data_IF_171591986756
#
_entry.id   IF_171591986756
#
_cell.length_a   1.000
_cell.length_b   1.000
_cell.length_c   1.000
_cell.angle_alpha   90.00
_cell.angle_beta   90.00
_cell.angle_gamma   90.00
#
_symmetry.space_group_name_H-M   'P 1'
#
loop_
_entity.id
_entity.type
_entity.pdbx_description
1 polymer ?
#
# COMPACT_ATOMS: atom_id res chain seq x y z
N UNK A 1 11.38 -10.00 26.68
CA UNK A 1 11.78 -11.31 26.76
C UNK A 1 12.95 -11.92 25.59
N UNK A 2 12.87 -12.10 24.23
CA UNK A 2 14.04 -12.70 23.72
C UNK A 2 14.97 -11.96 23.55
N UNK A 3 15.24 -10.44 23.30
CA UNK A 3 15.97 -9.33 23.59
C UNK A 3 17.04 -9.70 24.79
N UNK A 4 16.01 -9.66 26.11
CA UNK A 4 16.57 -9.64 27.31
C UNK A 4 17.27 -11.21 27.58
N UNK A 5 17.27 -11.93 26.56
CA UNK A 5 17.79 -13.09 26.88
C UNK A 5 19.08 -13.51 26.21
N UNK A 6 19.50 -12.02 25.77
CA UNK A 6 20.16 -12.26 24.26
C UNK A 6 20.08 -12.96 23.37
N UNK A 7 18.72 -13.11 22.65
CA UNK A 7 18.49 -13.60 21.26
C UNK A 7 18.13 -12.96 20.39
N UNK A 8 18.31 -12.96 18.95
CA UNK A 8 17.98 -12.17 18.01
C UNK A 8 16.32 -12.44 17.78
N UNK A 9 16.04 -10.46 17.13
CA UNK A 9 14.41 -11.03 17.01
C UNK A 9 14.39 -10.44 15.71
N UNK A 10 13.25 -10.75 14.62
CA UNK A 10 13.53 -10.03 13.40
C UNK A 10 11.54 -9.69 13.42
N UNK A 11 11.37 -8.45 12.67
CA UNK A 11 10.34 -8.26 12.36
C UNK A 11 9.76 -8.06 10.84
N UNK A 12 9.14 -8.85 10.19
CA UNK A 12 8.57 -8.27 8.71
C UNK A 12 7.42 -7.90 8.67
N UNK A 13 7.97 -6.64 7.99
CA UNK A 13 6.50 -5.99 7.81
C UNK A 13 6.51 -5.74 5.94
N UNK A 14 5.09 -5.64 5.42
CA UNK A 14 5.26 -4.94 4.24
C UNK A 14 5.88 -3.91 3.83
N UNK A 15 6.78 -3.98 2.96
CA UNK A 15 7.63 -3.06 2.42
C UNK A 15 6.98 -1.78 2.30
N UNK A 16 5.71 -1.31 2.17
CA UNK A 16 5.47 0.08 2.50
C UNK A 16 4.99 0.45 4.26
N UNK A 17 5.11 -0.24 5.10
CA UNK A 17 4.90 -0.05 6.14
C UNK A 17 6.24 0.30 7.19
N UNK A 18 7.69 0.32 6.27
CA UNK A 18 8.66 0.56 6.93
C UNK A 18 9.06 2.08 7.31
N UNK A 19 8.17 2.69 8.08
CA UNK A 19 8.27 4.07 7.64
C UNK A 19 9.30 4.53 9.18
N UNK A 20 9.86 6.14 8.91
CA UNK A 20 10.89 6.78 9.61
C UNK A 20 10.21 6.80 11.27
N UNK A 21 8.84 7.20 11.23
CA UNK A 21 8.01 7.20 12.54
C UNK A 21 8.10 5.92 13.15
N UNK A 22 7.73 4.86 12.27
CA UNK A 22 7.98 3.19 12.98
C UNK A 22 9.24 2.93 13.75
N UNK A 23 10.45 3.48 13.30
CA UNK A 23 11.53 3.16 13.78
C UNK A 23 11.93 3.48 14.76
N UNK A 24 11.43 5.32 14.97
CA UNK A 24 11.62 6.19 15.99
C UNK A 24 10.61 5.35 17.07
N UNK A 25 10.05 4.86 17.14
CA UNK A 25 8.97 4.28 17.70
C UNK A 25 9.60 3.03 18.51
N UNK A 26 9.95 2.18 17.72
CA UNK A 26 10.89 1.03 17.92
C UNK A 26 12.21 1.52 18.95
N UNK A 27 13.07 2.59 18.44
CA UNK A 27 13.95 3.15 19.11
C UNK A 27 13.59 3.57 20.42
N UNK A 28 12.53 4.54 20.67
CA UNK A 28 12.02 4.96 21.61
C UNK A 28 11.85 3.80 23.19
N UNK A 29 11.04 2.65 22.41
CA UNK A 29 10.83 1.75 23.61
C UNK A 29 11.72 0.71 23.57
N UNK A 30 13.07 0.25 22.61
CA UNK A 30 13.56 -0.46 23.12
C UNK A 30 15.54 0.23 23.27
N UNK A 31 15.37 1.56 23.07
CA UNK A 31 16.46 2.28 22.69
C UNK A 31 17.69 2.08 22.52
N UNK A 32 17.17 1.00 21.43
CA UNK A 32 18.36 1.20 20.31
C UNK A 32 17.39 1.27 19.19
N UNK A 33 18.01 1.58 17.73
CA UNK A 33 18.07 1.74 16.13
C UNK A 33 18.08 0.59 15.92
N UNK A 34 17.07 -0.36 15.11
CA UNK A 34 16.79 -1.86 14.81
C UNK A 34 17.56 -1.57 13.66
N UNK A 35 18.24 -3.06 13.48
CA UNK A 35 18.89 -3.01 11.63
C UNK A 35 17.62 -2.78 10.72
N UNK A 36 18.24 -2.40 9.37
CA UNK A 36 16.93 -2.03 8.58
C UNK A 36 17.78 -3.09 7.43
N UNK A 37 16.28 -4.01 6.73
CA UNK A 37 16.18 -5.13 5.52
C UNK A 37 15.33 -4.72 4.79
N UNK A 38 15.44 -3.83 3.28
CA UNK A 38 14.55 -3.64 2.29
C UNK A 38 15.17 -2.89 0.96
N UNK A 39 14.92 -3.44 0.27
CA UNK A 39 14.93 -2.95 -1.40
C UNK A 39 15.94 -1.40 -1.42
N UNK A 40 15.42 -0.46 -0.30
CA UNK A 40 15.88 0.89 -0.37
C UNK A 40 17.68 0.72 0.61
N UNK A 41 17.55 -0.40 0.99
CA UNK A 41 18.95 0.01 1.30
C UNK A 41 19.81 -0.22 0.51
N UNK A 42 21.41 0.67 0.82
CA UNK A 42 22.29 0.27 -0.22
C UNK A 42 22.87 -1.07 -0.34
N UNK A 43 23.85 -1.13 -1.00
CA UNK A 43 24.65 -2.35 -1.49
C UNK A 43 25.19 -2.32 0.05
N UNK A 44 26.33 -1.37 0.39
CA UNK A 44 27.67 -0.91 1.28
C UNK A 44 26.67 -1.51 3.26
N UNK A 45 25.21 -0.66 2.77
CA UNK A 45 24.87 -1.28 4.32
C UNK A 45 24.08 -2.19 4.48
N UNK A 46 23.46 -3.12 3.49
CA UNK A 46 23.48 -4.56 2.84
C UNK A 46 24.11 -5.29 3.75
N UNK A 47 25.56 -5.12 3.58
CA UNK A 47 26.47 -5.63 3.58
C UNK A 47 27.38 -6.01 4.93
N UNK A 48 26.68 -4.63 5.86
CA UNK A 48 27.28 -4.11 6.93
C UNK A 48 26.04 -5.04 8.12
N UNK A 49 24.69 -4.80 7.61
CA UNK A 49 23.87 -5.76 8.07
C UNK A 49 23.97 -7.14 8.27
N UNK A 50 24.26 -7.69 7.20
CA UNK A 50 24.62 -9.41 6.93
C UNK A 50 25.61 -9.80 7.87
N UNK A 51 26.56 -8.59 7.80
CA UNK A 51 27.91 -8.93 8.96
C UNK A 51 27.02 -9.16 10.49
N UNK A 52 26.75 -7.51 10.74
CA UNK A 52 26.20 -7.32 12.17
C UNK A 52 24.98 -8.83 12.47
N UNK A 53 24.14 -9.19 11.60
CA UNK A 53 23.71 -10.18 12.06
C UNK A 53 24.20 -11.34 12.04
N UNK A 54 24.95 -11.73 11.44
CA UNK A 54 25.56 -13.58 11.72
C UNK A 54 26.77 -13.05 12.46
N UNK A 55 27.17 -12.01 12.83
CA UNK A 55 27.85 -11.94 14.30
C UNK A 55 27.48 -12.09 15.64
N UNK A 56 26.14 -11.75 15.66
CA UNK A 56 25.35 -11.56 16.89
C UNK A 56 25.27 -10.08 17.03
N UNK A 57 25.67 -9.00 16.55
CA UNK A 57 25.53 -7.42 16.49
C UNK A 57 24.25 -6.52 16.48
N UNK A 58 23.67 -7.28 15.64
CA UNK A 58 22.10 -7.02 15.40
C UNK A 58 21.68 -7.64 16.40
N UNK A 59 20.77 -7.25 17.01
CA UNK A 59 19.60 -8.46 18.05
C UNK A 59 18.51 -8.13 17.65
N UNK A 60 18.11 -6.80 16.87
CA UNK A 60 16.65 -6.73 16.15
C UNK A 60 16.79 -5.97 14.77
N UNK A 61 16.49 -6.97 13.94
CA UNK A 61 15.98 -6.68 12.50
C UNK A 61 14.69 -5.99 12.13
N UNK A 62 14.32 -4.80 11.34
CA UNK A 62 13.29 -5.08 10.50
C UNK A 62 13.69 -4.85 9.48
N UNK A 63 12.48 -5.46 8.51
CA UNK A 63 12.74 -5.65 6.95
C UNK A 63 11.77 -6.60 6.43
N UNK A 64 11.60 -6.21 4.89
CA UNK A 64 10.74 -7.06 4.27
C UNK A 64 11.30 -8.30 3.90
N UNK A 65 10.00 -8.89 3.21
CA UNK A 65 10.44 -10.60 3.55
C UNK A 65 11.98 -11.02 3.16
N UNK A 66 12.48 -10.57 2.20
CA UNK A 66 14.20 -10.64 2.18
C UNK A 66 14.51 -11.02 3.33
N UNK A 67 14.75 -10.17 4.59
CA UNK A 67 15.66 -10.55 5.96
C UNK A 67 14.77 -11.92 6.28
N UNK A 68 13.79 -11.96 6.27
CA UNK A 68 13.69 -13.43 6.46
C UNK A 68 15.17 -14.92 5.78
N UNK A 69 16.12 -14.78 5.15
CA UNK A 69 17.02 -15.55 5.03
C UNK A 69 18.05 -14.67 5.39
N UNK A 70 18.38 -13.64 6.38
CA UNK A 70 19.53 -13.38 7.11
C UNK A 70 20.37 -14.30 7.82
N UNK A 71 21.48 -14.16 7.72
CA UNK A 71 22.02 -15.51 8.74
C UNK A 71 22.23 -14.97 10.20
N UNK A 72 21.06 -15.17 11.25
CA UNK A 72 21.01 -14.89 12.48
C UNK A 72 21.75 -16.33 13.17
N UNK A 73 22.49 -15.42 14.27
CA UNK A 73 23.15 -16.42 14.79
C UNK A 73 22.79 -17.51 15.50
N UNK A 74 21.64 -16.52 16.80
CA UNK A 74 20.51 -17.13 18.12
C UNK A 74 19.39 -16.39 17.33
N UNK A 75 18.77 -16.88 16.17
CA UNK A 75 17.42 -15.97 16.32
C UNK A 75 16.11 -16.72 17.07
N UNK A 76 15.55 -15.81 18.30
CA UNK A 76 14.44 -16.21 19.08
C UNK A 76 13.08 -15.92 18.50
N UNK A 77 12.99 -15.10 17.56
CA UNK A 77 12.18 -14.13 17.81
C UNK A 77 11.45 -13.77 16.25
N UNK A 78 10.04 -14.48 15.54
CA UNK A 78 10.29 -13.78 13.85
C UNK A 78 8.79 -13.24 14.74
N UNK A 79 8.29 -11.86 14.06
CA UNK A 79 6.76 -11.20 14.06
C UNK A 79 6.76 -10.82 12.54
N UNK A 80 5.30 -11.40 12.08
CA UNK A 80 5.06 -11.36 10.34
C UNK A 80 3.93 -10.42 11.20
N UNK A 81 4.51 -9.01 10.81
CA UNK A 81 2.89 -7.91 10.77
C UNK A 81 2.33 -8.14 9.63
N UNK A 82 1.06 -7.31 9.40
CA UNK A 82 -0.21 -7.34 8.53
C UNK A 82 -0.07 -9.33 7.80
N UNK A 83 0.19 -10.24 8.71
CA UNK A 83 0.75 -11.74 7.93
C UNK A 83 -0.14 -11.78 6.68
N UNK A 84 -1.49 -10.94 6.25
CA UNK A 84 -2.60 -11.58 5.53
C UNK A 84 -2.12 -10.93 4.05
N UNK A 85 -0.53 -9.73 4.29
CA UNK A 85 -0.60 -9.08 3.18
C UNK A 85 0.31 -9.56 1.57
N UNK A 86 -0.40 -9.60 0.72
CA UNK A 86 -0.03 -9.86 -0.65
C UNK A 86 1.74 -10.16 -0.85
N UNK A 87 2.28 -9.04 -0.26
CA UNK A 87 3.55 -8.69 -0.45
C UNK A 87 4.48 -9.42 -0.34
N UNK A 88 3.82 -10.53 0.95
CA UNK A 88 4.65 -11.78 1.59
C UNK A 88 4.92 -13.08 0.66
N UNK A 89 4.19 -12.89 -0.64
CA UNK A 89 4.29 -13.83 -1.41
C UNK A 89 5.52 -13.77 -2.61
N UNK A 90 6.10 -14.60 -2.53
CA UNK A 90 7.28 -14.26 -3.77
C UNK A 90 6.41 -14.96 -5.01
N UNK A 91 6.42 -13.87 -6.14
CA UNK A 91 5.71 -14.23 -7.13
C UNK A 91 6.99 -14.35 -8.92
N UNK A 92 8.37 -14.50 -8.25
CA UNK A 92 9.19 -13.81 -9.69
C UNK A 92 10.14 -15.02 -9.06
N UNK A 93 10.41 -15.78 -9.82
CA UNK A 93 11.57 -16.87 -9.11
C UNK A 93 11.65 -17.99 -8.20
N UNK A 94 12.24 -18.32 -7.34
CA UNK A 94 11.33 -19.35 -6.11
C UNK A 94 10.23 -18.42 -5.56
N UNK A 95 9.21 -19.95 -5.75
CA UNK A 95 7.64 -19.18 -5.26
C UNK A 95 7.27 -19.29 -3.99
N UNK A 96 7.39 -18.58 -2.79
CA UNK A 96 7.49 -19.05 -1.31
C UNK A 96 6.24 -17.69 -0.82
N UNK A 97 5.57 -17.87 0.26
CA UNK A 97 5.45 -17.15 1.36
C UNK A 97 5.98 -16.92 2.19
N UNK A 98 6.42 -15.78 2.68
CA UNK A 98 7.52 -15.16 3.84
C UNK A 98 7.04 -15.50 4.99
N UNK A 99 5.18 -15.53 5.03
CA UNK A 99 4.74 -15.85 6.22
C UNK A 99 4.71 -17.68 6.94
N UNK A 100 4.63 -18.63 5.85
CA UNK A 100 4.88 -19.57 5.91
C UNK A 100 6.33 -20.08 6.21
N UNK A 101 7.05 -19.29 5.51
CA UNK A 101 8.35 -19.28 5.73
C UNK A 101 9.11 -19.59 7.37
N UNK A 102 8.34 -18.23 7.26
CA UNK A 102 8.70 -17.60 9.00
C UNK A 102 8.80 -18.54 9.99
N UNK A 103 7.56 -19.31 9.92
CA UNK A 103 6.89 -20.78 10.68
C UNK A 103 7.65 -21.92 10.23
N UNK A 104 8.04 -22.36 9.32
CA UNK A 104 9.19 -23.05 9.24
C UNK A 104 10.60 -23.08 9.70
N UNK A 105 11.02 -21.65 9.68
CA UNK A 105 11.78 -21.24 10.31
C UNK A 105 12.27 -21.35 11.46
N UNK A 106 11.20 -20.43 11.96
CA UNK A 106 10.89 -20.77 14.02
C UNK A 106 10.92 -22.23 14.42
N UNK A 107 10.47 -23.04 14.04
CA UNK A 107 10.35 -24.27 14.38
C UNK A 107 11.76 -24.98 13.76
N UNK A 108 12.27 -24.94 13.07
CA UNK A 108 13.86 -25.45 12.97
C UNK A 108 15.03 -24.77 13.52
N UNK A 109 14.92 -23.81 14.07
CA UNK A 109 15.60 -23.02 14.68
C UNK A 109 15.46 -22.61 16.08
N UNK A 110 14.16 -23.49 17.10
CA UNK A 110 13.75 -23.12 17.98
C UNK A 110 13.42 -22.14 18.76
N UNK A 111 13.20 -21.28 17.34
CA UNK A 111 12.37 -19.85 18.12
C UNK A 111 10.89 -19.87 18.07
N UNK A 112 10.23 -18.50 18.46
CA UNK A 112 9.17 -18.31 18.39
C UNK A 112 8.35 -17.31 17.27
N UNK A 113 7.60 -17.77 16.85
CA UNK A 113 6.59 -17.02 16.05
C UNK A 113 5.49 -15.94 15.97
N UNK A 114 5.12 -15.14 15.99
CA UNK A 114 3.84 -14.28 16.33
C UNK A 114 3.28 -13.57 15.00
N UNK A 115 2.29 -14.25 14.15
CA UNK A 115 1.50 -13.51 13.29
C UNK A 115 0.33 -12.67 13.92
N UNK A 116 0.60 -11.20 13.18
CA UNK A 116 0.12 -10.35 13.69
C UNK A 116 -0.81 -10.12 12.39
N UNK A 117 -2.30 -10.05 12.67
CA UNK A 117 -3.26 -9.07 11.87
C UNK A 117 -4.73 -9.02 12.30
N UNK A 118 -5.20 -7.51 11.90
CA UNK A 118 -6.58 -7.30 12.62
C UNK A 118 -7.70 -8.23 11.41
N UNK A 119 -6.85 -8.78 10.15
CA UNK A 119 -8.12 -9.73 9.39
C UNK A 119 -7.18 -10.56 9.23
N UNK A 120 -6.62 -11.64 9.55
CA UNK A 120 -6.29 -12.77 9.44
C UNK A 120 -6.28 -13.79 8.32
N UNK A 121 -5.49 -14.65 7.69
CA UNK A 121 -5.52 -14.92 6.21
C UNK A 121 -6.23 -16.10 6.64
N UNK A 122 -7.38 -17.28 5.55
CA UNK A 122 -7.76 -18.26 5.67
C UNK A 122 -6.75 -18.89 6.01
N UNK A 123 -5.15 -19.20 5.75
CA UNK A 123 -4.69 -20.14 6.13
C UNK A 123 -3.91 -20.09 7.62
N UNK A 124 -4.50 -19.28 8.42
CA UNK A 124 -3.78 -18.83 9.49
C UNK A 124 -4.88 -19.06 10.20
N UNK A 125 -6.17 -18.66 9.85
CA UNK A 125 -7.22 -19.33 10.51
C UNK A 125 -7.66 -20.45 10.72
N UNK A 126 -7.43 -20.87 9.53
CA UNK A 126 -7.79 -23.04 9.41
C UNK A 126 -6.51 -23.35 10.50
N UNK A 127 -5.64 -23.07 10.58
CA UNK A 127 -4.21 -23.57 11.66
C UNK A 127 -4.59 -23.08 13.07
N UNK A 128 -5.31 -22.63 13.12
CA UNK A 128 -6.04 -21.74 14.54
C UNK A 128 -7.20 -22.92 15.06
N UNK A 129 -8.12 -23.44 13.73
CA UNK A 129 -9.28 -24.24 14.31
C UNK A 129 -9.01 -25.35 14.50
N UNK A 130 -7.23 -26.03 13.55
CA UNK A 130 -7.23 -27.01 13.50
C UNK A 130 -5.96 -27.32 14.88
N UNK A 131 -5.91 -26.36 15.40
CA UNK A 131 -5.43 -26.13 16.58
C UNK A 131 -3.73 -26.31 16.68
N UNK A 132 -3.42 -26.30 15.91
CA UNK A 132 -1.95 -25.95 14.94
C UNK A 132 -1.26 -24.53 15.32
N UNK A 133 -1.88 -23.49 15.57
CA UNK A 133 -1.37 -22.29 15.89
C UNK A 133 -2.72 -21.85 17.21
N UNK A 134 -1.77 -20.72 18.17
CA UNK A 134 -2.26 -20.41 19.38
C UNK A 134 -3.23 -19.31 19.18
N UNK A 135 -4.64 -18.51 19.21
CA UNK A 135 -4.66 -17.72 18.91
C UNK A 135 -4.84 -17.06 20.08
N UNK A 136 -3.93 -15.22 19.72
CA UNK A 136 -4.53 -14.41 21.00
C UNK A 136 -5.10 -13.06 20.56
N UNK A 137 -6.18 -12.44 21.48
CA UNK A 137 -7.17 -12.12 20.63
C UNK A 137 -6.93 -10.32 21.61
N UNK A 138 -6.95 -9.50 20.88
CA UNK A 138 -6.59 -8.05 21.55
C UNK A 138 -7.90 -7.43 21.68
N UNK A 139 -8.63 -7.54 22.43
CA UNK A 139 -10.20 -7.06 21.95
C UNK A 139 -10.32 -5.29 22.45
N UNK A 140 -9.03 -4.75 22.84
CA UNK A 140 -9.35 -3.59 22.68
C UNK A 140 -8.40 -2.85 21.98
N UNK A 141 -8.94 -1.61 21.88
CA UNK A 141 -7.62 -0.98 21.08
C UNK A 141 -6.69 0.20 22.41
N UNK A 142 -5.67 0.05 21.41
CA UNK A 142 -4.28 1.00 22.56
C UNK A 142 -5.24 2.55 21.97
N UNK A 143 -5.27 2.79 23.54
CA UNK A 143 -5.89 4.92 24.05
C UNK A 143 -7.23 4.79 23.89
N UNK A 144 -7.43 6.13 24.00
CA UNK A 144 -8.55 6.32 23.98
C UNK A 144 -9.07 6.16 22.57
N UNK A 145 -8.90 5.57 21.41
CA UNK A 145 -9.26 5.59 20.01
C UNK A 145 -10.73 4.73 20.01
N UNK A 146 -11.23 6.00 19.55
CA UNK A 146 -12.53 5.18 18.99
C UNK A 146 -13.11 4.94 17.95
N UNK A 147 -14.11 4.16 16.63
CA UNK A 147 -13.95 4.17 15.47
C UNK A 147 -14.70 5.20 15.15
N UNK A 148 -14.56 5.95 13.77
CA UNK A 148 -14.65 6.90 13.53
C UNK A 148 -16.59 6.35 12.85
N UNK A 149 -16.93 7.87 13.09
CA UNK A 149 -18.50 7.86 12.50
C UNK A 149 -18.49 7.39 10.82
N UNK A 150 -19.32 6.31 10.05
CA UNK A 150 -19.13 6.08 9.03
C UNK A 150 -20.86 5.97 8.75
N UNK A 151 -21.07 6.84 7.27
CA UNK A 151 -21.90 7.06 6.49
C UNK A 151 -21.84 6.99 4.95
N UNK A 152 -23.22 6.22 5.32
CA UNK A 152 -23.58 6.03 3.69
C UNK A 152 -23.64 6.72 2.77
N UNK A 153 -23.56 7.33 1.72
CA UNK A 153 -24.25 8.14 0.49
C UNK A 153 -24.59 7.02 -0.38
N UNK A 154 -26.40 7.12 -0.39
CA UNK A 154 -26.81 6.30 -1.90
C UNK A 154 -26.79 7.00 -3.49
N UNK A 155 -26.12 6.74 -4.41
CA UNK A 155 -25.76 7.91 -5.25
C UNK A 155 -26.52 7.66 -6.41
N UNK A 156 -27.91 6.67 -6.08
CA UNK A 156 -28.68 6.29 -6.87
C UNK A 156 -29.79 7.95 -6.87
N UNK A 157 -29.59 8.44 -5.05
CA UNK A 157 -30.65 9.21 -5.42
C UNK A 157 -29.83 10.50 -4.89
N UNK A 158 -28.95 11.02 -5.81
CA UNK A 158 -27.88 11.93 -5.76
C UNK A 158 -27.81 12.67 -7.28
N UNK A 159 -28.08 13.44 -7.60
CA UNK A 159 -28.49 14.37 -9.00
C UNK A 159 -27.18 15.14 -9.20
N UNK A 160 -26.11 13.90 -10.12
CA UNK A 160 -24.81 14.35 -10.17
C UNK A 160 -24.75 14.93 -11.60
N UNK A 161 -24.33 15.79 -12.49
CA UNK A 161 -23.78 16.44 -13.34
C UNK A 161 -23.39 15.16 -14.32
N UNK A 162 -23.37 14.93 -15.67
CA UNK A 162 -22.55 14.17 -16.37
C UNK A 162 -21.42 14.07 -15.87
N UNK A 163 -20.39 13.19 -16.13
CA UNK A 163 -19.20 13.16 -16.18
C UNK A 163 -18.64 13.74 -14.84
N UNK A 164 -19.15 13.80 -13.64
CA UNK A 164 -19.33 14.01 -12.02
C UNK A 164 -19.36 12.60 -11.70
N UNK A 165 -18.18 12.56 -10.34
CA UNK A 165 -18.24 11.43 -9.42
C UNK A 165 -18.32 12.28 -8.09
N UNK A 166 -17.77 13.53 -7.81
CA UNK A 166 -18.19 13.57 -6.06
C UNK A 166 -19.41 14.05 -6.04
N UNK A 167 -20.39 13.56 -5.11
CA UNK A 167 -21.81 13.81 -4.97
C UNK A 167 -21.56 15.33 -4.54
N UNK A 168 -22.66 15.90 -4.23
CA UNK A 168 -23.16 17.42 -3.76
C UNK A 168 -22.97 17.57 -2.32
N UNK A 169 -23.13 16.30 -1.41
CA UNK A 169 -23.17 15.89 -0.16
C UNK A 169 -21.79 15.58 0.30
N UNK A 170 -21.49 14.96 -0.86
CA UNK A 170 -19.82 14.71 -0.21
C UNK A 170 -18.86 15.43 -0.33
N UNK A 171 -19.40 16.56 -1.39
CA UNK A 171 -18.75 17.91 -1.39
C UNK A 171 -18.87 19.18 -0.49
N UNK A 172 -19.94 19.16 0.20
CA UNK A 172 -20.25 19.52 1.42
C UNK A 172 -19.60 19.13 2.47
N UNK A 173 -19.16 18.08 2.78
CA UNK A 173 -18.68 17.43 3.66
C UNK A 173 -17.10 17.66 3.63
N UNK A 174 -16.48 17.97 2.22
CA UNK A 174 -15.07 17.93 2.08
C UNK A 174 -14.49 19.82 2.63
N UNK A 175 -15.68 20.34 2.21
CA UNK A 175 -15.95 22.36 2.08
C UNK A 175 -15.49 21.90 3.54
N UNK A 176 -16.55 21.37 4.65
CA UNK A 176 -16.51 21.71 5.88
C UNK A 176 -14.99 21.62 6.32
N UNK A 177 -14.63 19.98 6.28
CA UNK A 177 -13.43 19.83 6.71
C UNK A 177 -12.37 20.61 6.75
N UNK A 178 -11.88 21.08 5.01
CA UNK A 178 -11.25 22.55 4.44
C UNK A 178 -11.35 23.32 5.73
N UNK A 179 -12.51 24.17 5.61
CA UNK A 179 -12.89 25.19 6.72
C UNK A 179 -12.37 25.17 7.96
N UNK A 180 -12.50 23.76 8.72
CA UNK A 180 -12.07 23.64 9.93
C UNK A 180 -10.82 23.57 9.80
N UNK A 181 -10.14 23.52 9.18
CA UNK A 181 -8.58 23.25 8.77
C UNK A 181 -7.76 21.43 8.52
N UNK A 182 -8.80 20.99 8.58
CA UNK A 182 -8.25 19.42 8.42
C UNK A 182 -8.59 19.17 7.13
N UNK A 183 -7.67 17.63 6.97
CA UNK A 183 -7.65 17.34 5.92
C UNK A 183 -8.43 16.18 5.09
N UNK A 184 -8.73 16.09 4.44
CA UNK A 184 -9.90 14.68 3.67
C UNK A 184 -9.01 13.84 2.49
N UNK A 185 -9.34 12.37 2.82
CA UNK A 185 -9.02 11.73 1.84
C UNK A 185 -10.07 10.97 1.11
N UNK A 186 -9.89 11.02 0.03
CA UNK A 186 -10.73 10.52 -1.26
C UNK A 186 -9.92 9.27 -1.73
N UNK A 187 -11.04 8.11 -1.66
CA UNK A 187 -10.09 7.15 -1.64
C UNK A 187 -10.80 6.23 -2.69
N UNK A 188 -9.96 5.92 -3.62
CA UNK A 188 -10.07 5.19 -5.06
C UNK A 188 -9.29 3.85 -5.17
N UNK A 189 -10.00 3.10 -5.38
CA UNK A 189 -8.90 1.56 -5.86
C UNK A 189 -8.72 1.54 -7.56
N UNK A 190 -8.80 2.88 -8.22
CA UNK A 190 -8.35 2.71 -9.81
C UNK A 190 -7.32 3.63 -10.49
N UNK A 191 -6.44 3.15 -10.70
CA UNK A 191 -4.75 3.73 -11.15
C UNK A 191 -5.65 4.61 -12.10
N UNK A 192 -5.05 5.72 -12.77
CA UNK A 192 -4.79 6.14 -13.97
C UNK A 192 -6.00 7.03 -14.10
N UNK A 193 -6.13 7.38 -15.30
CA UNK A 193 -7.32 8.73 -15.54
C UNK A 193 -8.86 8.19 -15.55
N UNK A 194 -8.82 6.63 -16.42
CA UNK A 194 -9.85 6.12 -16.28
C UNK A 194 -9.91 3.98 -17.14
N UNK A 195 -10.42 3.55 -15.82
CA UNK A 195 -10.32 2.20 -15.80
C UNK A 195 -9.91 1.69 -17.33
N UNK A 196 -11.14 2.19 -18.16
CA UNK A 196 -11.63 1.10 -19.14
C UNK A 196 -11.61 2.48 -20.80
N UNK A 197 -10.73 1.98 -21.55
CA UNK A 197 -10.79 2.85 -23.08
C UNK A 197 -11.45 1.87 -23.58
N UNK A 198 -12.95 2.21 -24.49
CA UNK A 198 -13.57 1.81 -25.38
C UNK A 198 -13.80 2.34 -26.50
N UNK A 199 -14.43 1.34 -27.43
CA UNK A 199 -14.95 2.44 -28.82
C UNK A 199 -16.22 2.52 -28.74
N UNK A 200 -16.40 3.70 -29.25
CA UNK A 200 -18.11 4.16 -28.91
C UNK A 200 -18.62 3.52 -30.27
N UNK A 201 -18.01 2.90 -31.42
CA UNK A 201 -18.47 2.72 -32.84
C UNK A 201 -19.00 0.64 -32.58
N UNK A 202 -17.59 0.05 -31.95
CA UNK A 202 -18.20 -1.18 -31.94
C UNK A 202 -17.65 -1.77 -30.70
N UNK A 203 -17.90 -1.19 -29.46
CA UNK A 203 -18.03 -1.50 -28.19
C UNK A 203 -16.66 -2.22 -27.69
N UNK A 204 -15.53 -2.15 -28.71
CA UNK A 204 -13.90 -2.65 -28.79
C UNK A 204 -13.40 -2.16 -27.21
N UNK A 205 -12.85 -2.74 -26.45
CA UNK A 205 -12.22 -2.26 -25.13
C UNK A 205 -10.99 -2.41 -25.62
N UNK A 206 -10.16 -1.60 -25.39
CA UNK A 206 -8.16 -1.44 -25.63
C UNK A 206 -7.79 -2.33 -24.37
N UNK A 207 -7.24 -3.72 -25.14
CA UNK A 207 -6.60 -4.71 -24.13
C UNK A 207 -5.09 -4.32 -24.54
N UNK A 208 -4.43 -5.30 -23.95
CA UNK A 208 -2.98 -5.41 -23.86
C UNK A 208 -2.44 -6.22 -24.84
N UNK A 209 -1.44 -5.87 -25.55
CA UNK A 209 -0.94 -6.77 -26.65
C UNK A 209 -0.36 -7.98 -26.22
N UNK A 210 0.18 -7.82 -24.98
CA UNK A 210 1.24 -8.92 -24.31
C UNK A 210 0.73 -9.86 -23.33
N UNK A 211 -0.94 -9.73 -22.40
CA UNK A 211 -1.54 -10.30 -22.16
C UNK A 211 -2.98 -10.00 -21.86
N UNK A 212 -3.87 -10.56 -21.11
CA UNK A 212 -5.41 -10.52 -21.38
C UNK A 212 -6.45 -8.97 -20.55
N UNK A 213 -5.45 -8.37 -19.87
CA UNK A 213 -5.62 -7.29 -19.34
C UNK A 213 -6.20 -6.38 -20.00
N UNK A 214 -7.06 -5.10 -19.88
CA UNK A 214 -7.57 -4.05 -20.03
C UNK A 214 -6.13 -3.27 -20.30
N UNK A 215 -5.84 -2.24 -20.63
CA UNK A 215 -5.35 -1.11 -20.46
C UNK A 215 -5.73 0.12 -20.30
N UNK A 216 -5.45 0.63 -18.82
CA UNK A 216 -5.68 2.24 -18.41
C UNK A 216 -5.17 3.42 -18.97
N UNK A 217 -5.97 4.16 -19.07
CA UNK A 217 -5.93 5.43 -19.67
C UNK A 217 -4.74 6.27 -18.22
N UNK A 218 -3.43 6.74 -18.65
CA UNK A 218 -3.09 7.60 -17.39
C UNK A 218 -2.58 9.14 -18.11
N UNK A 219 -3.27 10.22 -18.17
CA UNK A 219 -3.71 11.52 -18.69
C UNK A 219 -2.25 12.07 -18.70
N UNK A 220 -1.70 12.02 -17.37
CA UNK A 220 -0.30 12.68 -17.08
C UNK A 220 0.94 12.25 -17.47
N UNK A 221 0.30 11.19 -18.28
CA UNK A 221 1.78 10.53 -18.47
C UNK A 221 1.75 10.05 -20.20
N UNK A 222 0.31 10.61 -20.58
CA UNK A 222 -0.17 10.52 -22.09
C UNK A 222 -0.53 9.36 -22.61
N UNK A 223 -0.31 8.51 -22.07
CA UNK A 223 0.05 6.74 -22.29
C UNK A 223 -1.20 5.72 -22.01
N UNK A 224 -1.61 5.00 -22.75
CA UNK A 224 -1.92 3.74 -21.96
C UNK A 224 -0.82 2.92 -21.12
N UNK A 225 -1.05 2.40 -20.30
CA UNK A 225 -0.20 1.21 -18.81
C UNK A 225 -1.33 -0.37 -19.05
N UNK A 226 -0.54 -1.25 -18.99
CA UNK A 226 -1.08 -2.43 -18.39
C UNK A 226 -0.35 -2.71 -17.02
N UNK A 227 -1.23 -2.78 -16.23
CA UNK A 227 -0.90 -2.66 -14.66
C UNK A 227 -1.14 -4.57 -14.31
N UNK A 228 -1.00 -5.23 -15.17
CA UNK A 228 -0.30 -6.32 -15.29
C UNK A 228 1.06 -6.89 -15.63
N UNK A 229 1.48 -6.22 -16.78
CA UNK A 229 2.48 -6.94 -17.30
C UNK A 229 3.78 -5.86 -17.72
N UNK A 230 3.15 -4.18 -16.86
CA UNK A 230 3.86 -3.37 -17.39
C UNK A 230 4.06 -2.90 -18.95
N UNK A 231 3.17 -3.15 -19.81
CA UNK A 231 3.19 -2.32 -21.17
C UNK A 231 2.92 -1.33 -21.17
N UNK A 232 3.10 -0.62 -22.01
CA UNK A 232 2.95 0.80 -22.33
C UNK A 232 2.69 1.43 -23.29
N UNK A 233 2.08 1.77 -24.18
CA UNK A 233 2.02 2.34 -25.31
C UNK A 233 0.69 3.17 -25.72
N UNK A 234 1.35 4.63 -26.90
CA UNK A 234 0.20 5.99 -27.11
C UNK A 234 -1.31 5.80 -26.84
N UNK A 235 -1.75 6.64 -26.41
CA UNK A 235 -3.32 6.54 -26.85
C UNK A 235 -3.30 6.77 -27.94
N UNK A 236 -4.18 5.58 -28.73
CA UNK A 236 -4.34 5.44 -30.20
C UNK A 236 -5.14 6.32 -30.04
N UNK A 237 -5.21 7.26 -31.63
CA UNK A 237 -6.59 7.96 -32.76
C UNK A 237 -7.38 7.33 -33.08
N UNK A 238 -6.96 5.76 -33.51
CA UNK A 238 -7.58 4.65 -34.53
C UNK A 238 -8.70 3.90 -33.49
N UNK A 239 -9.54 3.34 -33.98
CA UNK A 239 -9.70 1.93 -33.16
C UNK A 239 -9.28 0.59 -33.66
N UNK A 240 -8.38 0.39 -32.71
CA UNK A 240 -7.72 -1.27 -33.16
C UNK A 240 -8.15 -2.38 -33.73
N UNK A 241 -9.52 -2.69 -33.28
CA UNK A 241 -10.73 -3.27 -33.80
C UNK A 241 -11.34 -3.24 -35.21
N UNK A 242 -12.12 -1.67 -35.13
CA UNK A 242 -12.74 -1.71 -36.41
C UNK A 242 -12.47 -0.10 -37.33
N UNK A 243 -11.25 0.26 -36.43
CA UNK A 243 -10.62 1.18 -37.81
C UNK A 243 -11.51 2.62 -37.74
N UNK A 244 -12.25 2.80 -36.86
CA UNK A 244 -12.91 4.33 -36.32
C UNK A 244 -12.13 5.09 -35.48
N UNK A 245 -11.71 6.48 -36.26
CA UNK A 245 -11.47 7.42 -35.73
C UNK A 245 -12.19 8.16 -35.03
N UNK A 246 -11.37 8.93 -33.79
CA UNK A 246 -11.66 9.37 -32.85
C UNK A 246 -13.25 9.16 -32.34
N UNK A 247 -13.17 8.21 -32.03
CA UNK A 247 -14.39 6.98 -31.04
C UNK A 247 -13.89 6.57 -30.20
N UNK A 248 -13.03 6.58 -29.51
CA UNK A 248 -12.35 6.15 -28.16
C UNK A 248 -12.67 6.66 -27.09
N UNK A 249 -13.32 6.22 -26.28
CA UNK A 249 -13.85 7.18 -25.09
C UNK A 249 -13.53 6.20 -23.74
N UNK A 250 -13.42 7.35 -22.50
CA UNK A 250 -12.65 6.73 -21.62
C UNK A 250 -13.57 6.75 -20.48
N UNK A 251 -13.95 5.33 -19.86
CA UNK A 251 -15.08 5.25 -18.90
C UNK A 251 -14.45 5.05 -17.46
N UNK A 252 -15.75 5.80 -16.29
CA UNK A 252 -15.58 5.67 -15.05
C UNK A 252 -14.65 6.33 -14.56
N UNK A 253 -14.29 6.18 -13.10
CA UNK A 253 -13.67 7.68 -12.50
C UNK A 253 -12.31 6.51 -12.79
N UNK A 254 -11.04 7.38 -12.51
CA UNK A 254 -9.55 6.93 -11.92
C UNK A 254 -9.23 8.19 -11.36
N UNK A 255 -8.20 7.65 -10.66
CA UNK A 255 -7.63 8.65 -9.28
C UNK A 255 -7.42 9.84 -9.95
N UNK A 256 -6.53 10.06 -11.22
CA UNK A 256 -6.41 11.06 -12.21
C UNK A 256 -7.58 11.96 -12.11
N UNK A 257 -8.80 11.31 -12.82
CA UNK A 257 -9.82 12.15 -12.90
C UNK A 257 -10.67 12.69 -12.19
N UNK A 258 -10.65 11.92 -11.25
CA UNK A 258 -11.12 12.68 -9.74
C UNK A 258 -10.43 13.70 -8.73
N UNK A 259 -8.80 13.82 -9.37
CA UNK A 259 -8.15 14.88 -8.74
C UNK A 259 -8.75 16.07 -9.67
N UNK A 260 -8.84 15.79 -10.90
CA UNK A 260 -9.17 16.95 -11.93
C UNK A 260 -10.81 17.15 -11.01
N UNK A 261 -11.65 16.84 -10.94
CA UNK A 261 -12.98 16.73 -10.38
C UNK A 261 -12.66 17.72 -9.21
N UNK A 262 -11.91 17.21 -8.34
CA UNK A 262 -11.39 17.60 -7.00
C UNK A 262 -11.42 18.95 -6.58
N UNK A 263 -10.24 19.24 -7.89
CA UNK A 263 -9.16 20.33 -8.26
C UNK A 263 -10.72 21.81 -8.45
N UNK A 264 -11.38 21.22 -9.48
CA UNK A 264 -12.17 22.04 -9.94
C UNK A 264 -13.15 22.51 -8.75
N UNK A 265 -13.90 21.60 -7.83
CA UNK A 265 -14.71 21.70 -7.05
C UNK A 265 -13.95 22.62 -5.82
N UNK A 266 -12.41 22.39 -5.52
CA UNK A 266 -11.98 23.28 -4.77
C UNK A 266 -10.87 24.23 -4.85
N UNK A 267 -11.04 25.21 -5.53
CA UNK A 267 -10.17 25.79 -6.30
C UNK A 267 -9.08 26.46 -5.54
N UNK A 268 -9.43 26.68 -4.31
CA UNK A 268 -8.60 27.35 -3.00
C UNK A 268 -7.69 26.14 -2.30
N UNK A 269 -8.15 24.80 -2.40
CA UNK A 269 -7.52 24.06 -1.63
C UNK A 269 -6.41 23.43 -2.25
N UNK A 270 -5.46 22.95 -1.90
CA UNK A 270 -3.94 22.42 -2.31
C UNK A 270 -4.63 20.52 -2.09
N UNK A 271 -4.85 20.63 -3.35
CA UNK A 271 -5.37 18.43 -3.58
C UNK A 271 -3.88 17.78 -4.07
N UNK A 272 -3.63 17.18 -3.55
CA UNK A 272 -2.10 15.83 -3.67
C UNK A 272 -3.16 14.52 -4.36
N UNK A 273 -1.97 14.05 -5.41
CA UNK A 273 -2.82 12.82 -5.47
C UNK A 273 -1.81 11.54 -5.63
N UNK A 274 -1.97 10.78 -4.43
CA UNK A 274 -1.21 9.68 -4.29
C UNK A 274 -1.05 8.22 -4.73
N UNK A 275 -0.94 7.90 -6.01
CA UNK A 275 -0.44 6.95 -6.88
C UNK A 275 0.70 6.58 -6.82
N UNK A 276 1.28 5.25 -6.92
CA UNK A 276 2.27 4.42 -6.99
C UNK A 276 3.00 4.79 -8.79
N UNK A 277 1.87 5.18 -9.49
CA UNK A 277 2.29 5.19 -10.87
C UNK A 277 2.88 6.74 -10.82
N UNK A 278 2.42 7.70 -9.87
CA UNK A 278 3.17 9.06 -10.13
C UNK A 278 4.24 9.33 -9.83
N UNK A 279 4.94 8.39 -8.58
CA UNK A 279 6.53 8.57 -8.23
C UNK A 279 7.95 7.77 -8.71
N UNK A 280 8.57 8.59 -10.07
CA UNK A 280 9.48 7.87 -10.21
C UNK A 280 10.64 7.02 -9.47
N UNK A 281 10.38 7.81 -7.96
CA UNK A 281 11.35 7.07 -7.09
C UNK A 281 10.92 6.58 -5.31
N UNK A 282 10.96 5.88 -4.74
CA UNK A 282 10.87 5.71 -3.13
C UNK A 282 11.08 7.31 -2.32
N UNK A 283 12.20 8.04 -2.86
CA UNK A 283 12.33 9.16 -2.11
C UNK A 283 11.67 10.50 -2.76
N UNK A 284 10.93 10.39 -3.98
CA UNK A 284 9.83 11.34 -3.93
C UNK A 284 8.48 11.03 -3.18
N UNK A 285 8.14 9.55 -3.35
CA UNK A 285 7.22 9.40 -2.15
C UNK A 285 7.41 9.61 -1.13
N UNK A 286 8.42 9.53 -0.52
CA UNK A 286 8.94 9.71 1.27
C UNK A 286 8.61 11.45 1.42
N UNK A 287 9.15 11.91 0.48
CA UNK A 287 8.75 13.32 0.60
C UNK A 287 7.38 13.83 0.68
N UNK A 288 6.64 13.37 -0.26
CA UNK A 288 5.31 13.66 -0.57
C UNK A 288 4.72 13.46 0.79
N UNK A 289 4.55 11.93 1.14
CA UNK A 289 4.08 11.79 2.84
C UNK A 289 4.49 12.57 3.85
N UNK A 290 5.12 13.05 4.04
CA UNK A 290 6.12 14.00 4.47
C UNK A 290 5.48 15.40 4.58
N UNK A 291 4.87 15.79 3.08
CA UNK A 291 4.10 16.92 3.38
C UNK A 291 2.48 16.77 3.85
N UNK A 292 2.03 14.98 3.05
CA UNK A 292 0.28 15.26 3.90
C UNK A 292 0.64 14.88 5.38
N UNK A 293 1.66 14.11 5.74
CA UNK A 293 1.85 14.40 7.67
C UNK A 293 1.83 15.87 8.61
N UNK A 294 2.70 16.60 7.62
CA UNK A 294 2.95 17.91 8.32
C UNK A 294 1.14 18.67 8.09
N UNK A 295 0.48 18.15 6.99
CA UNK A 295 -0.99 19.07 7.12
C UNK A 295 -0.54 20.09 5.91
N UNK A 296 0.22 20.35 5.16
CA UNK A 296 0.89 20.85 3.92
C UNK A 296 -0.79 20.91 2.50
N UNK A 297 -1.39 19.88 2.60
CA UNK A 297 -2.30 19.24 1.82
C UNK A 297 -3.44 19.33 2.43
N UNK A 298 -4.86 19.88 1.84
CA UNK A 298 -5.97 19.87 2.33
C UNK A 298 -6.78 18.38 1.55
N UNK A 299 -6.72 18.41 0.54
CA UNK A 299 -7.13 17.07 -0.28
C UNK A 299 -6.25 16.41 -1.12
N UNK A 300 -6.49 14.77 -0.15
CA UNK A 300 -5.49 13.78 -0.62
C UNK A 300 -6.41 13.10 -1.44
N UNK A 301 -5.96 12.33 -2.71
CA UNK A 301 -6.85 11.66 -3.50
C UNK A 301 -5.97 10.66 -4.00
N UNK A 302 -6.17 9.15 -3.49
CA UNK A 302 -5.65 7.77 -3.80
C UNK A 302 -6.07 6.67 -3.59
N UNK A 303 -5.30 6.01 -4.15
CA UNK A 303 -5.37 4.46 -4.80
C UNK A 303 -4.78 3.82 -2.76
N UNK A 304 -4.24 2.54 -3.09
CA UNK A 304 -4.35 1.74 -1.95
C UNK A 304 -3.22 1.76 -0.90
N UNK A 305 -2.17 2.68 -2.03
CA UNK A 305 -0.67 3.50 -1.34
C UNK A 305 -1.58 4.27 -0.02
N UNK A 306 -2.71 5.14 -0.07
CA UNK A 306 -2.58 5.68 1.24
C UNK A 306 -3.73 4.83 2.33
N UNK A 307 -4.18 3.93 1.52
CA UNK A 307 -5.10 3.36 2.52
C UNK A 307 -3.60 2.36 3.23
N UNK A 308 -2.81 1.15 2.70
CA UNK A 308 -1.51 1.10 3.62
C UNK A 308 -0.58 1.80 4.80
N UNK A 309 -0.52 3.38 4.47
CA UNK A 309 0.15 4.01 4.81
C UNK A 309 -0.40 4.61 6.21
N UNK A 310 -1.69 4.73 6.22
CA UNK A 310 -2.42 5.29 7.43
C UNK A 310 -2.18 4.93 8.69
N UNK A 311 -1.40 3.84 8.82
CA UNK A 311 -1.43 3.07 10.60
C UNK A 311 -0.87 4.07 11.83
N UNK A 312 0.14 4.94 10.78
CA UNK A 312 1.21 6.29 11.25
C UNK A 312 0.87 7.19 11.46
N UNK A 313 -0.94 7.68 11.03
CA UNK A 313 -1.25 9.03 10.83
C UNK A 313 -2.74 9.53 11.69
N UNK A 314 -3.22 7.86 12.22
CA UNK A 314 -4.22 8.64 13.52
C UNK A 314 -3.72 7.64 14.37
#
# INVERSE_FOLDING_TARGET
>A
ECLAQNRQALVLLPEIALTAEFLTRVEARFGAMPAEWHSGVTMTERRRVWRMVGEGGAQMVIGARSALYLPFRDLGLIVVDEEHDTSYKQEDGVLYNARDMAVLRASLVGGQVVLASATPSLESWANVEAGKYTKIELKSRFGVSVLPEMMAIDMRQETLPADRWISPRLQKMVEARIQAGEQSLLFINRRGYAPITLCRACGNQVGCDHCDARMVEHRFLKRLMCHQCGESKPVPKICPSCAAEDRLAVVGPGVERLAEEATALFPEAKVAVLSSDLFGSARALKKQIAKLAAGEVDVIIGTQLVAKDRKSVV
#
